data_IF_342054706613
#
_entry.id   IF_342054706613
#
_cell.length_a   1.000
_cell.length_b   1.000
_cell.length_c   1.000
_cell.angle_alpha   90.00
_cell.angle_beta   90.00
_cell.angle_gamma   90.00
#
_symmetry.space_group_name_H-M   'P 1'
#
loop_
_entity.id
_entity.type
_entity.pdbx_description
1 polymer ?
#
# COMPACT_ATOMS: atom_id res chain seq x y z
N UNK A 1 35.50 -24.51 64.67
CA UNK A 1 36.55 -24.73 62.73
C UNK A 1 35.98 -23.64 62.09
N UNK A 2 36.83 -22.63 62.06
CA UNK A 2 36.42 -21.40 60.66
C UNK A 2 37.18 -21.95 59.77
N UNK A 3 35.95 -21.67 58.61
CA UNK A 3 36.81 -21.68 57.43
C UNK A 3 36.70 -19.95 56.83
N UNK A 4 37.40 -19.49 56.13
CA UNK A 4 37.08 -18.41 55.42
C UNK A 4 36.96 -18.43 54.31
N UNK A 5 36.02 -17.75 53.36
CA UNK A 5 35.53 -17.65 52.28
C UNK A 5 36.25 -16.86 51.16
N UNK A 6 36.53 -16.95 50.15
CA UNK A 6 37.27 -15.99 49.43
C UNK A 6 36.14 -14.91 48.70
N UNK A 7 37.17 -13.37 48.74
CA UNK A 7 36.39 -12.11 48.52
C UNK A 7 36.92 -12.57 47.07
N UNK A 8 35.77 -12.18 46.16
CA UNK A 8 36.29 -11.92 44.35
C UNK A 8 36.36 -10.76 44.78
N UNK A 9 37.24 -10.18 44.32
CA UNK A 9 37.88 -8.76 43.41
C UNK A 9 37.43 -8.92 42.24
N UNK A 10 36.16 -8.38 42.22
CA UNK A 10 36.04 -7.21 40.62
C UNK A 10 36.59 -6.23 40.35
N UNK A 11 37.12 -6.03 39.31
CA UNK A 11 38.27 -5.33 38.74
C UNK A 11 37.18 -4.31 38.28
N UNK A 12 36.89 -3.44 38.98
CA UNK A 12 36.37 -2.01 37.70
C UNK A 12 36.59 -1.65 36.10
N UNK A 13 37.42 -1.81 36.20
CA UNK A 13 38.46 -1.17 34.69
C UNK A 13 37.70 -1.30 33.28
N UNK A 14 37.66 -2.68 33.59
CA UNK A 14 37.17 -3.72 32.41
C UNK A 14 36.06 -3.76 31.44
N UNK A 15 34.89 -3.11 32.64
CA UNK A 15 33.27 -3.01 32.58
C UNK A 15 33.39 -1.32 31.49
N UNK A 16 34.06 -0.71 31.99
CA UNK A 16 33.34 0.36 30.92
C UNK A 16 34.18 0.44 29.93
N UNK A 17 35.96 0.42 29.73
CA UNK A 17 35.70 -0.17 28.41
C UNK A 17 35.33 -1.02 27.47
N UNK A 18 34.53 -2.75 27.32
CA UNK A 18 33.49 -2.98 26.90
C UNK A 18 32.26 -2.17 26.47
N UNK A 19 32.15 -1.84 27.65
CA UNK A 19 30.55 -0.59 27.52
C UNK A 19 30.89 0.26 26.39
N UNK A 20 32.05 1.43 26.27
CA UNK A 20 32.39 2.21 25.26
C UNK A 20 32.68 1.82 24.65
N UNK A 21 33.34 0.23 24.06
CA UNK A 21 33.33 -0.38 22.53
C UNK A 21 32.04 -1.09 22.14
N UNK A 22 30.94 -1.44 22.56
CA UNK A 22 29.57 -1.94 22.47
C UNK A 22 28.85 -0.54 21.92
N UNK A 23 29.22 0.80 22.61
CA UNK A 23 28.49 1.92 22.14
C UNK A 23 29.19 2.71 21.26
N UNK A 24 30.04 2.68 20.88
CA UNK A 24 31.12 3.41 19.68
C UNK A 24 30.55 1.95 18.47
N UNK A 25 30.46 0.63 18.90
CA UNK A 25 30.58 -0.25 17.68
C UNK A 25 28.44 0.00 17.46
N UNK A 26 27.95 -0.07 18.22
CA UNK A 26 26.52 0.52 17.83
C UNK A 26 25.93 1.90 17.15
N UNK A 27 26.87 2.79 17.36
CA UNK A 27 26.87 4.25 16.81
C UNK A 27 27.34 4.34 15.55
N UNK A 28 28.79 3.54 15.56
CA UNK A 28 29.11 3.03 14.01
C UNK A 28 28.46 2.27 13.09
N UNK A 29 27.87 1.01 13.68
CA UNK A 29 26.81 0.70 12.94
C UNK A 29 25.39 1.61 12.48
N UNK A 30 24.94 1.79 13.50
CA UNK A 30 24.12 3.05 13.07
C UNK A 30 24.38 4.21 12.07
N UNK A 31 25.58 4.66 12.21
CA UNK A 31 25.91 5.57 10.77
C UNK A 31 26.09 4.99 9.61
N UNK A 32 27.11 3.54 9.30
CA UNK A 32 27.15 2.99 8.09
C UNK A 32 25.55 2.48 7.93
N UNK A 33 24.46 2.33 8.55
CA UNK A 33 23.11 1.57 8.01
C UNK A 33 22.84 3.22 6.81
N UNK A 34 23.32 3.85 7.11
CA UNK A 34 22.83 5.17 6.02
C UNK A 34 23.29 4.71 4.45
N UNK A 35 24.76 3.72 4.14
CA UNK A 35 24.83 3.58 2.77
C UNK A 35 23.95 2.11 2.75
N UNK A 36 23.01 1.86 2.90
CA UNK A 36 22.15 0.83 2.59
C UNK A 36 22.19 0.52 0.86
N UNK A 37 22.55 -0.85 0.29
CA UNK A 37 22.71 -0.76 -0.95
C UNK A 37 21.26 0.18 -2.06
N UNK A 38 21.40 0.67 -2.63
CA UNK A 38 20.36 1.83 -3.49
C UNK A 38 19.86 0.53 -4.48
N UNK A 39 20.19 -0.36 -4.86
CA UNK A 39 19.68 -1.63 -5.48
C UNK A 39 18.64 -2.11 -5.10
N UNK A 40 16.96 -1.63 -6.04
CA UNK A 40 16.18 -2.65 -6.71
C UNK A 40 15.02 -2.01 -6.65
N UNK A 41 14.43 -0.79 -6.92
CA UNK A 41 13.17 0.16 -7.10
C UNK A 41 13.48 0.14 -8.62
N UNK A 42 13.90 0.38 -9.31
CA UNK A 42 14.18 1.06 -10.46
C UNK A 42 14.73 0.05 -11.45
N UNK A 43 14.54 -1.21 -11.22
CA UNK A 43 14.51 -2.12 -12.16
C UNK A 43 13.61 -2.38 -13.79
N UNK A 44 12.72 -1.87 -13.13
CA UNK A 44 11.28 -1.64 -14.30
C UNK A 44 11.79 -0.02 -15.28
N UNK A 45 11.92 0.67 -14.63
CA UNK A 45 12.52 2.16 -14.70
C UNK A 45 13.96 1.57 -16.05
N UNK A 46 14.55 0.71 -15.87
CA UNK A 46 15.92 0.59 -16.48
C UNK A 46 15.66 -0.97 -17.77
N UNK A 47 14.15 -1.33 -17.92
CA UNK A 47 14.50 -2.40 -18.43
C UNK A 47 14.36 -2.10 -19.33
N UNK A 48 14.96 -1.17 -20.25
CA UNK A 48 15.68 -1.34 -21.87
C UNK A 48 17.39 -1.55 -21.30
N UNK A 49 17.70 -1.79 -20.38
CA UNK A 49 19.04 -2.09 -19.63
C UNK A 49 19.03 -3.77 -19.70
N UNK A 50 18.12 -4.34 -19.20
CA UNK A 50 17.87 -5.24 -18.36
C UNK A 50 18.14 -6.40 -19.44
N UNK A 51 18.66 -7.50 -19.28
CA UNK A 51 18.92 -9.02 -19.34
C UNK A 51 17.79 -9.31 -20.17
N UNK A 52 17.71 -10.45 -21.24
CA UNK A 52 16.15 -10.95 -21.65
C UNK A 52 15.71 -11.64 -20.65
N UNK A 53 15.79 -12.59 -19.33
CA UNK A 53 15.48 -13.54 -18.45
C UNK A 53 14.97 -12.08 -17.67
N UNK A 54 15.45 -11.03 -17.07
CA UNK A 54 15.02 -10.04 -16.22
C UNK A 54 13.87 -9.40 -16.99
N UNK A 55 13.60 -9.37 -18.29
CA UNK A 55 12.56 -8.20 -19.21
C UNK A 55 11.10 -9.15 -18.81
N UNK A 56 11.11 -10.71 -19.30
CA UNK A 56 10.30 -11.48 -18.94
C UNK A 56 9.89 -11.44 -17.21
N UNK A 57 10.67 -11.30 -16.61
CA UNK A 57 10.33 -10.81 -14.93
C UNK A 57 9.49 -9.97 -14.74
N UNK A 58 10.20 -8.92 -15.63
CA UNK A 58 9.56 -7.35 -14.88
C UNK A 58 8.45 -7.33 -16.22
N UNK A 59 7.79 -7.82 -17.02
CA UNK A 59 6.67 -7.41 -17.95
C UNK A 59 5.21 -8.16 -17.69
N UNK A 60 4.30 -7.65 -18.04
CA UNK A 60 2.94 -7.55 -17.62
C UNK A 60 2.10 -7.94 -19.26
N UNK A 61 1.74 -9.06 -19.20
CA UNK A 61 1.04 -9.52 -20.58
C UNK A 61 -0.24 -9.24 -20.67
N UNK A 62 -0.88 -8.05 -19.75
CA UNK A 62 -1.76 -7.61 -20.01
C UNK A 62 -1.83 -5.92 -19.55
N UNK A 63 -3.30 -5.96 -20.04
CA UNK A 63 -3.09 -3.96 -20.10
C UNK A 63 -3.04 -3.27 -18.39
N UNK A 64 -2.07 -2.61 -18.18
CA UNK A 64 -1.52 -2.70 -16.85
C UNK A 64 -1.00 -1.25 -16.90
N UNK A 65 -0.67 -0.60 -15.79
CA UNK A 65 0.15 0.19 -15.19
C UNK A 65 1.05 0.06 -14.22
N UNK A 66 2.19 0.15 -13.95
CA UNK A 66 2.92 0.21 -13.02
C UNK A 66 3.53 1.92 -12.38
N UNK A 67 2.82 2.22 -11.19
CA UNK A 67 3.16 3.24 -10.58
C UNK A 67 4.34 2.95 -9.85
N UNK A 68 5.84 3.38 -10.19
CA UNK A 68 7.13 2.94 -9.04
C UNK A 68 7.29 4.71 -8.18
N UNK A 69 7.10 4.53 -6.83
CA UNK A 69 7.28 5.23 -6.04
C UNK A 69 8.87 5.09 -5.04
N UNK A 70 9.52 6.06 -5.21
CA UNK A 70 11.33 6.25 -4.03
C UNK A 70 10.67 7.12 -3.05
N UNK A 71 11.76 6.75 -2.28
CA UNK A 71 12.07 7.88 -1.43
C UNK A 71 13.52 8.19 -0.82
N UNK A 72 13.54 9.78 -1.06
CA UNK A 72 14.59 10.01 -1.17
C UNK A 72 14.95 11.53 -0.41
N UNK A 73 16.15 12.15 -0.42
CA UNK A 73 16.33 13.70 0.61
C UNK A 73 15.47 14.51 -0.11
N UNK A 74 14.85 15.48 0.74
CA UNK A 74 14.41 16.67 0.25
C UNK A 74 14.99 17.32 -0.31
N UNK A 75 16.69 17.60 -0.32
CA UNK A 75 17.62 18.84 -0.86
C UNK A 75 17.66 17.95 -2.46
N UNK A 76 17.34 16.51 -2.43
CA UNK A 76 17.53 16.01 -4.16
C UNK A 76 16.03 16.05 -4.68
N UNK A 77 15.09 15.92 -3.84
CA UNK A 77 13.55 15.53 -4.71
C UNK A 77 12.82 16.83 -4.53
N UNK A 78 13.23 17.60 -3.54
CA UNK A 78 12.09 19.11 -3.32
C UNK A 78 11.74 18.09 -1.63
N UNK A 79 10.41 18.96 -1.54
CA UNK A 79 9.99 18.60 -0.33
C UNK A 79 8.08 18.68 -0.83
N UNK A 80 7.27 17.94 -0.55
CA UNK A 80 5.91 18.12 -0.23
C UNK A 80 5.56 19.35 -0.20
N UNK A 81 4.40 19.95 -1.15
CA UNK A 81 4.43 21.41 -0.94
C UNK A 81 3.08 21.44 -0.14
N UNK A 82 3.31 22.25 1.14
CA UNK A 82 1.47 22.92 1.10
C UNK A 82 0.87 23.84 0.54
N UNK A 83 -0.11 23.59 0.05
CA UNK A 83 -1.37 24.99 -0.66
C UNK A 83 -2.35 25.15 -0.12
N UNK A 84 -2.12 26.50 0.69
CA UNK A 84 -3.11 26.85 0.91
C UNK A 84 -4.60 27.79 -0.68
N UNK A 85 -5.29 26.56 -0.20
CA UNK A 85 -6.42 26.73 -1.32
C UNK A 85 -6.42 26.82 -2.61
N UNK A 86 -6.02 26.04 -3.35
CA UNK A 86 -5.98 25.50 -5.32
C UNK A 86 -6.64 24.47 -4.82
N UNK A 87 -8.67 24.87 -5.91
CA UNK A 87 -8.70 23.66 -6.29
C UNK A 87 -8.38 22.71 -7.13
N UNK A 88 -7.74 21.67 -6.96
CA UNK A 88 -7.03 20.78 -8.29
C UNK A 88 -5.08 21.26 -8.33
N UNK A 89 -5.02 21.77 -7.59
CA UNK A 89 -3.29 22.35 -7.61
C UNK A 89 -1.97 20.88 -7.31
N UNK A 90 -1.15 21.36 -7.79
CA UNK A 90 -0.38 20.24 -7.17
C UNK A 90 0.56 20.03 -5.79
N UNK A 91 -0.20 19.92 -4.82
CA UNK A 91 -0.32 20.09 -3.71
C UNK A 91 -1.23 19.17 -2.57
N UNK A 92 -0.70 18.69 -1.72
CA UNK A 92 -2.13 18.43 -0.39
C UNK A 92 -2.81 19.28 -0.22
N UNK A 93 -3.97 19.11 0.35
CA UNK A 93 -5.41 20.29 0.36
C UNK A 93 -5.26 20.05 2.10
N UNK A 94 -4.15 20.21 2.47
CA UNK A 94 -4.08 20.29 4.11
C UNK A 94 -4.91 21.11 4.71
N UNK A 95 -5.47 22.54 4.20
CA UNK A 95 -5.93 23.42 4.34
C UNK A 95 -7.49 23.27 4.44
N UNK A 96 -7.94 22.22 3.74
CA UNK A 96 -9.14 21.50 3.07
C UNK A 96 -10.20 21.92 4.57
N UNK A 97 -11.41 22.38 3.95
CA UNK A 97 -12.36 22.75 5.33
C UNK A 97 -12.97 21.99 6.29
N UNK A 98 -13.06 20.16 5.82
CA UNK A 98 -12.75 19.35 6.71
C UNK A 98 -12.26 18.78 7.55
N UNK A 99 -10.89 19.51 7.06
CA UNK A 99 -9.25 19.59 8.25
C UNK A 99 -9.25 20.90 8.87
N UNK A 100 -9.12 21.92 8.87
CA UNK A 100 -9.88 22.86 8.88
C UNK A 100 -10.58 22.73 10.67
N UNK A 101 -11.48 22.15 10.64
CA UNK A 101 -12.89 22.01 11.61
C UNK A 101 -11.79 21.07 12.62
N UNK A 102 -10.53 20.28 12.35
CA UNK A 102 -10.37 19.03 13.16
C UNK A 102 -8.40 19.77 13.06
N UNK A 103 -7.93 20.83 13.83
CA UNK A 103 -6.55 21.27 13.91
C UNK A 103 -6.16 20.22 14.94
N UNK A 104 -6.14 18.94 15.45
CA UNK A 104 -5.15 18.41 15.96
C UNK A 104 -4.99 17.50 14.86
N UNK A 105 -5.51 16.86 14.05
CA UNK A 105 -5.51 16.41 12.46
C UNK A 105 -4.93 16.75 11.70
N UNK A 106 -5.10 18.38 11.29
CA UNK A 106 -4.50 18.73 10.45
C UNK A 106 -2.85 18.86 10.70
N UNK A 107 -2.73 19.51 11.69
CA UNK A 107 -1.24 19.54 12.47
C UNK A 107 -0.46 18.46 12.42
N UNK A 108 -1.05 17.07 13.10
CA UNK A 108 -0.40 15.93 12.42
C UNK A 108 -0.19 15.75 11.21
N UNK A 109 -1.00 15.84 10.75
CA UNK A 109 -0.66 15.63 9.02
C UNK A 109 0.07 16.68 8.29
N UNK A 110 0.04 17.34 8.86
CA UNK A 110 1.28 18.90 8.18
C UNK A 110 2.95 18.26 8.65
N UNK A 111 2.41 18.21 9.74
CA UNK A 111 4.12 17.33 10.61
C UNK A 111 4.80 16.31 9.89
N UNK A 112 3.73 15.44 9.55
CA UNK A 112 3.73 13.62 9.15
C UNK A 112 4.55 13.78 7.88
N UNK A 113 3.62 14.60 6.93
CA UNK A 113 3.73 14.61 5.61
C UNK A 113 4.52 15.56 4.87
N UNK A 114 4.24 17.11 4.99
CA UNK A 114 4.98 18.23 4.49
C UNK A 114 6.48 18.22 5.26
N UNK A 115 6.38 18.15 6.81
CA UNK A 115 7.60 18.21 7.37
C UNK A 115 8.85 17.29 7.10
N UNK A 116 8.73 16.18 6.32
CA UNK A 116 9.61 15.46 6.28
C UNK A 116 10.77 15.41 5.92
N UNK A 117 11.86 14.79 6.12
CA UNK A 117 13.64 15.29 5.38
C UNK A 117 13.60 14.19 4.13
N UNK A 118 12.75 13.06 4.64
CA UNK A 118 13.26 12.33 3.16
C UNK A 118 11.65 12.05 2.61
N UNK A 119 11.21 13.34 1.86
CA UNK A 119 9.82 12.53 1.16
C UNK A 119 9.49 11.48 0.01
N UNK A 120 8.41 10.89 -0.18
CA UNK A 120 8.26 9.79 -1.07
C UNK A 120 8.06 10.92 -2.54
N UNK A 121 8.36 10.02 -3.48
CA UNK A 121 8.30 10.76 -5.31
C UNK A 121 7.95 9.62 -5.74
N UNK A 122 6.67 9.90 -6.88
CA UNK A 122 7.14 8.89 -7.98
C UNK A 122 8.14 9.09 -9.02
N UNK A 123 8.65 7.66 -9.06
CA UNK A 123 10.14 7.77 -9.79
C UNK A 123 9.96 7.80 -11.30
N UNK A 124 8.83 6.46 -11.63
CA UNK A 124 8.35 6.26 -13.25
C UNK A 124 6.66 5.86 -13.28
N UNK A 125 6.26 5.74 -14.42
CA UNK A 125 4.88 5.24 -14.59
C UNK A 125 5.44 4.67 -15.54
N UNK A 126 5.39 2.30 -15.42
CA UNK A 126 5.02 2.02 -16.72
C UNK A 126 3.60 1.71 -17.63
N UNK A 127 3.78 1.87 -18.62
CA UNK A 127 2.24 1.24 -19.19
C UNK A 127 2.77 -0.29 -19.81
N UNK A 128 2.09 -1.26 -19.65
CA UNK A 128 2.02 -2.42 -20.47
C UNK A 128 0.93 -2.66 -21.43
N UNK A 129 1.07 -3.27 -22.13
CA UNK A 129 0.19 -3.34 -23.13
C UNK A 129 -0.36 -4.92 -23.25
N UNK A 130 -1.27 -5.47 -23.63
CA UNK A 130 -1.58 -7.41 -24.36
C UNK A 130 -0.23 -7.82 -24.46
N UNK A 131 0.18 -7.89 -25.40
CA UNK A 131 1.64 -8.35 -25.54
C UNK A 131 2.81 -8.40 -24.72
N UNK A 132 2.58 -7.58 -23.56
CA UNK A 132 3.90 -7.41 -22.68
C UNK A 132 4.71 -6.48 -23.07
N UNK A 133 4.46 -5.67 -24.30
CA UNK A 133 5.07 -4.31 -24.70
C UNK A 133 5.01 -3.33 -23.22
N UNK A 134 6.59 -2.54 -22.94
CA UNK A 134 6.76 -1.61 -22.12
C UNK A 134 6.25 -0.12 -22.85
N UNK A 135 6.21 0.93 -22.04
CA UNK A 135 6.68 1.85 -22.59
C UNK A 135 6.68 3.33 -21.44
N UNK A 136 6.58 3.97 -20.84
CA UNK A 136 6.93 4.72 -19.84
C UNK A 136 5.97 6.33 -20.16
N UNK A 137 4.93 6.62 -19.72
CA UNK A 137 4.70 7.93 -19.36
C UNK A 137 5.24 8.98 -19.07
N UNK A 138 5.96 8.43 -17.96
CA UNK A 138 7.18 9.11 -16.82
C UNK A 138 8.03 7.83 -16.28
N UNK A 139 9.39 8.58 -16.66
CA UNK A 139 10.78 7.79 -15.94
C UNK A 139 11.92 8.83 -15.56
N UNK A 140 12.16 9.08 -14.21
CA UNK A 140 13.22 9.59 -13.84
C UNK A 140 14.59 9.50 -14.28
N UNK A 141 14.87 8.01 -14.77
CA UNK A 141 16.19 7.51 -15.35
C UNK A 141 15.89 7.36 -16.48
N UNK A 142 15.33 7.24 -17.41
CA UNK A 142 15.58 6.91 -19.15
C UNK A 142 14.55 8.00 -19.87
N UNK A 143 14.95 8.45 -20.98
CA UNK A 143 14.80 9.39 -22.11
C UNK A 143 13.94 8.06 -22.86
N UNK A 144 14.73 6.86 -22.77
CA UNK A 144 14.13 5.94 -24.14
C UNK A 144 12.73 5.10 -23.62
N UNK A 145 12.04 4.67 -24.55
CA UNK A 145 10.75 4.08 -24.47
C UNK A 145 9.54 4.45 -23.71
N UNK A 146 9.34 6.13 -24.51
CA UNK A 146 8.59 7.10 -24.08
C UNK A 146 7.20 6.52 -24.64
N UNK A 147 6.11 6.76 -23.82
CA UNK A 147 4.59 6.42 -24.70
C UNK A 147 4.58 7.44 -25.58
N UNK A 148 4.56 7.96 -26.78
CA UNK A 148 3.88 8.18 -27.95
C UNK A 148 2.52 8.49 -27.36
N UNK A 149 1.74 9.89 -27.60
CA UNK A 149 2.18 10.90 -27.77
C UNK A 149 2.27 11.92 -25.99
N UNK A 150 1.81 11.25 -25.01
CA UNK A 150 1.15 11.47 -24.03
C UNK A 150 2.98 11.53 -22.91
N UNK A 151 3.68 11.21 -23.53
CA UNK A 151 4.98 10.86 -22.13
C UNK A 151 5.12 12.01 -21.96
N UNK A 152 5.45 12.46 -20.73
CA UNK A 152 6.15 13.90 -20.26
C UNK A 152 7.01 13.70 -19.82
N UNK A 153 7.57 14.90 -21.16
CA UNK A 153 9.60 15.72 -21.55
C UNK A 153 9.34 16.21 -20.13
N UNK A 154 10.03 15.58 -19.24
CA UNK A 154 10.29 16.91 -18.07
C UNK A 154 11.83 17.90 -18.47
N UNK A 155 11.45 19.01 -17.71
CA UNK A 155 12.50 20.17 -17.57
C UNK A 155 13.56 19.30 -16.60
N UNK A 156 14.80 19.29 -16.45
CA UNK A 156 15.42 19.30 -15.69
C UNK A 156 16.03 19.79 -14.63
N UNK A 157 15.30 21.05 -14.29
CA UNK A 157 15.07 21.73 -13.40
C UNK A 157 13.96 21.78 -12.64
N UNK A 158 13.34 20.94 -12.35
CA UNK A 158 11.99 21.37 -11.49
C UNK A 158 12.45 19.89 -10.40
N UNK A 159 11.84 20.33 -9.21
CA UNK A 159 12.33 19.00 -8.35
C UNK A 159 11.13 17.49 -8.07
N UNK A 160 12.01 17.04 -8.31
CA UNK A 160 10.84 15.30 -8.34
C UNK A 160 10.34 15.48 -8.03
N UNK A 161 9.41 15.82 -6.75
CA UNK A 161 7.84 15.80 -5.77
C UNK A 161 7.10 16.63 -6.92
N UNK A 162 7.55 18.08 -6.94
CA UNK A 162 6.93 18.56 -8.10
C UNK A 162 6.52 18.06 -9.21
N UNK A 163 7.31 17.06 -9.98
CA UNK A 163 7.39 16.40 -11.30
C UNK A 163 6.28 15.26 -11.01
N UNK A 164 6.18 14.49 -9.51
CA UNK A 164 5.04 13.58 -9.34
C UNK A 164 3.57 13.71 -9.52
N UNK A 165 3.51 15.33 -9.20
CA UNK A 165 1.96 15.56 -9.66
C UNK A 165 1.51 15.62 -11.07
N UNK A 166 2.37 15.96 -12.24
CA UNK A 166 2.77 16.18 -13.37
C UNK A 166 2.24 14.65 -13.89
N UNK A 167 3.04 13.84 -13.08
CA UNK A 167 3.42 12.49 -13.93
C UNK A 167 2.02 11.41 -13.58
N UNK A 168 1.42 11.76 -12.40
CA UNK A 168 -0.01 11.02 -11.63
C UNK A 168 -1.19 11.64 -13.15
N UNK A 169 -1.03 13.16 -12.93
CA UNK A 169 -2.41 13.74 -14.16
C UNK A 169 -2.01 12.83 -15.20
N UNK A 170 -0.59 13.23 -15.96
CA UNK A 170 -0.56 12.21 -16.81
C UNK A 170 -0.99 10.80 -16.94
N UNK A 171 -1.11 9.96 -16.00
CA UNK A 171 -1.58 8.88 -15.87
C UNK A 171 -2.94 8.92 -16.10
N UNK A 172 -3.32 10.07 -15.34
CA UNK A 172 -5.16 9.75 -15.52
C UNK A 172 -5.69 10.66 -16.69
N UNK A 173 -4.72 10.90 -17.70
CA UNK A 173 -5.68 11.36 -18.68
C UNK A 173 -5.09 10.02 -19.86
N UNK A 174 -4.18 9.32 -19.33
CA UNK A 174 -3.87 8.13 -20.28
C UNK A 174 -4.90 6.77 -19.56
N UNK A 175 -4.98 6.92 -18.47
CA UNK A 175 -6.38 6.23 -18.28
C UNK A 175 -7.75 6.25 -18.75
N UNK A 176 -8.04 7.71 -18.56
CA UNK A 176 -9.21 8.11 -19.59
C UNK A 176 -9.18 7.53 -20.45
N UNK A 177 -8.22 8.23 -21.95
CA UNK A 177 -8.32 7.99 -23.09
C UNK A 177 -8.31 6.52 -23.25
N UNK A 178 -7.86 5.45 -22.51
CA UNK A 178 -7.83 4.23 -22.52
C UNK A 178 -9.04 3.89 -22.49
N UNK A 179 -9.72 4.23 -21.22
CA UNK A 179 -10.67 3.13 -20.84
C UNK A 179 -12.60 3.63 -22.05
N UNK A 180 -12.25 4.97 -22.53
CA UNK A 180 -12.62 5.29 -24.03
C UNK A 180 -12.68 4.57 -25.17
N UNK A 181 -11.26 4.58 -25.41
CA UNK A 181 -11.17 3.27 -26.76
C UNK A 181 -11.16 1.95 -26.35
N UNK A 182 -10.96 1.08 -25.32
CA UNK A 182 -11.34 0.13 -24.84
C UNK A 182 -12.37 -0.99 -23.88
N UNK A 183 -13.01 0.31 -23.41
CA UNK A 183 -14.10 -0.13 -22.63
C UNK A 183 -14.12 -1.00 -21.66
N UNK A 184 -12.94 -0.32 -21.10
CA UNK A 184 -12.77 -1.61 -19.56
C UNK A 184 -13.73 -1.43 -18.82
N UNK A 185 -14.56 -2.64 -17.82
CA UNK A 185 -15.27 -2.98 -17.00
C UNK A 185 -15.20 -2.30 -15.65
N UNK A 186 -14.11 -2.43 -15.51
CA UNK A 186 -13.15 -2.60 -13.80
C UNK A 186 -11.78 -2.10 -14.14
N UNK A 187 -11.04 -1.09 -13.35
CA UNK A 187 -9.90 -0.59 -12.85
C UNK A 187 -9.39 -1.02 -11.62
N UNK A 188 -8.29 -1.84 -11.52
CA UNK A 188 -8.24 -2.71 -10.41
C UNK A 188 -6.75 -1.53 -9.61
N UNK A 189 -6.77 -1.55 -8.66
CA UNK A 189 -5.78 -1.10 -8.50
C UNK A 189 -4.73 -2.31 -7.20
N UNK A 190 -3.61 -2.54 -7.28
CA UNK A 190 -3.04 -3.22 -6.36
C UNK A 190 -1.50 -3.17 -5.78
N UNK A 191 -1.51 -2.80 -4.80
CA UNK A 191 -0.44 -2.42 -3.92
C UNK A 191 -0.09 -3.29 -2.71
N UNK A 192 1.28 -3.51 -3.07
CA UNK A 192 1.80 -4.54 -2.18
C UNK A 192 2.68 -4.27 -0.88
N UNK A 193 2.95 -5.52 0.05
CA UNK A 193 3.28 -5.82 1.38
C UNK A 193 4.69 -4.87 1.54
N UNK A 194 5.05 -5.09 2.73
CA UNK A 194 7.05 -4.97 3.54
C UNK A 194 7.26 -5.80 2.98
N UNK A 195 8.58 -5.64 2.81
CA UNK A 195 10.07 -6.50 1.99
C UNK A 195 9.56 -7.36 0.55
N UNK A 196 8.82 -6.36 -0.26
CA UNK A 196 9.00 -6.93 -1.02
C UNK A 196 9.38 -5.89 -2.60
N UNK A 197 10.55 -6.22 -2.97
CA UNK A 197 11.36 -5.53 -3.55
C UNK A 197 10.32 -5.22 -5.32
N UNK A 198 11.15 -4.27 -6.34
CA UNK A 198 9.90 -4.02 -7.07
C UNK A 198 9.64 -5.70 -8.37
N UNK A 199 10.85 -6.06 -8.81
CA UNK A 199 10.55 -7.38 -9.61
C UNK A 199 9.63 -8.43 -8.31
N UNK A 200 9.78 -8.48 -7.28
CA UNK A 200 8.47 -9.11 -6.80
C UNK A 200 7.60 -8.84 -6.35
N UNK A 201 7.55 -7.21 -6.50
CA UNK A 201 5.89 -6.67 -6.47
C UNK A 201 5.48 -7.34 -7.86
N UNK A 202 6.36 -6.89 -9.26
CA UNK A 202 5.26 -6.80 -10.54
C UNK A 202 5.10 -8.63 -10.48
N UNK A 203 5.97 -9.65 -9.93
CA UNK A 203 5.38 -11.76 -10.09
C UNK A 203 4.12 -11.32 -9.48
N UNK A 204 4.02 -10.98 -8.01
CA UNK A 204 2.85 -10.62 -7.19
C UNK A 204 1.64 -10.29 -7.57
N UNK A 205 1.78 -9.10 -7.98
CA UNK A 205 0.74 -8.04 -8.92
C UNK A 205 0.11 -9.40 -10.12
N UNK A 206 1.45 -9.96 -11.13
CA UNK A 206 0.86 -10.83 -12.25
C UNK A 206 -0.13 -11.99 -11.75
N UNK A 207 1.00 -12.57 -10.84
CA UNK A 207 -0.14 -13.34 -10.13
C UNK A 207 -1.14 -13.09 -9.44
N UNK A 208 -1.93 -12.59 -8.91
CA UNK A 208 -3.27 -11.70 -7.99
C UNK A 208 -3.86 -11.63 -9.64
N UNK A 209 -3.53 -10.79 -10.50
CA UNK A 209 -4.08 -10.22 -11.65
C UNK A 209 -4.45 -11.64 -13.18
N UNK A 210 -3.48 -12.91 -12.96
CA UNK A 210 -4.21 -13.80 -13.37
C UNK A 210 -4.70 -15.27 -13.08
N UNK A 211 -4.67 -14.91 -11.54
CA UNK A 211 -6.01 -15.73 -11.09
C UNK A 211 -7.07 -15.27 -10.84
N UNK A 212 -7.33 -13.22 -10.27
CA UNK A 212 -8.62 -13.00 -10.53
C UNK A 212 -9.05 -13.63 -12.52
N UNK A 213 -8.31 -13.30 -13.07
CA UNK A 213 -9.03 -13.63 -14.53
C UNK A 213 -9.35 -14.94 -14.66
N UNK A 214 -8.48 -15.60 -14.08
CA UNK A 214 -8.62 -17.12 -14.66
C UNK A 214 -10.08 -17.56 -13.44
N UNK A 215 -10.38 -16.79 -12.87
CA UNK A 215 -11.63 -17.17 -12.10
C UNK A 215 -12.93 -16.80 -12.52
N UNK A 216 -12.60 -15.39 -12.98
CA UNK A 216 -13.94 -14.90 -13.94
C UNK A 216 -13.86 -15.75 -15.57
N UNK A 217 -12.58 -16.86 -15.60
CA UNK A 217 -13.49 -17.94 -16.61
C UNK A 217 -13.91 -17.44 -18.08
N UNK A 218 -13.68 -16.23 -18.00
CA UNK A 218 -13.58 -15.44 -19.56
C UNK A 218 -14.82 -15.01 -19.36
N UNK A 219 -14.85 -14.46 -18.66
CA UNK A 219 -16.69 -13.74 -18.36
C UNK A 219 -16.34 -12.18 -19.49
N UNK A 220 -17.15 -12.23 -20.70
CA UNK A 220 -17.38 -11.15 -21.19
C UNK A 220 -17.50 -9.74 -20.16
N UNK A 221 -18.21 -9.65 -19.25
CA UNK A 221 -18.29 -8.49 -18.68
C UNK A 221 -17.03 -8.08 -17.95
N UNK A 222 -16.47 -8.48 -17.76
CA UNK A 222 -15.16 -8.58 -16.63
C UNK A 222 -13.35 -8.79 -17.76
N UNK A 223 -13.48 -7.23 -18.50
CA UNK A 223 -12.51 -6.63 -19.20
C UNK A 223 -11.73 -5.61 -17.67
N UNK A 224 -10.70 -6.19 -17.09
CA UNK A 224 -10.11 -5.50 -15.99
C UNK A 224 -8.73 -4.60 -16.97
N UNK A 225 -8.61 -3.25 -16.33
CA UNK A 225 -7.37 -2.68 -16.47
C UNK A 225 -6.49 -2.44 -15.17
N UNK A 226 -5.64 -3.13 -15.08
CA UNK A 226 -4.38 -3.10 -13.57
C UNK A 226 -3.76 -2.13 -13.20
N UNK A 227 -3.56 -1.91 -11.76
CA UNK A 227 -2.45 -0.82 -11.94
C UNK A 227 -2.03 -0.89 -10.40
N UNK A 228 -0.24 -1.59 -10.76
CA UNK A 228 0.24 -1.88 -9.48
C UNK A 228 0.86 -0.24 -9.71
N UNK A 229 0.89 -0.49 -7.75
CA UNK A 229 1.77 0.26 -6.95
C UNK A 229 2.93 -0.18 -6.31
N UNK A 230 4.36 0.36 -7.03
CA UNK A 230 5.50 -0.65 -6.00
C UNK A 230 5.96 0.89 -5.48
N UNK A 231 6.31 0.36 -4.16
CA UNK A 231 6.89 1.74 -3.32
C UNK A 231 8.15 0.81 -2.49
N UNK A 232 8.85 2.01 -1.74
CA UNK A 232 10.05 1.39 -1.41
C UNK A 232 9.93 0.87 0.16
N UNK A 233 9.57 -0.24 0.20
CA UNK A 233 8.61 -1.13 1.20
C UNK A 233 9.79 -2.03 1.35
N UNK A 234 11.52 -1.74 1.08
CA UNK A 234 12.40 -2.90 2.00
C UNK A 234 12.77 -1.97 3.17
N UNK A 235 12.87 -3.44 4.06
CA UNK A 235 13.40 -2.85 5.75
C UNK A 235 15.28 -2.98 5.06
N UNK A 236 15.87 -2.69 6.32
CA UNK A 236 17.32 -3.26 6.28
C UNK A 236 17.22 -4.49 6.63
N UNK A 237 17.56 -5.67 5.84
CA UNK A 237 17.99 -6.88 6.07
C UNK A 237 18.72 -7.37 7.59
N UNK A 238 19.47 -6.77 8.29
CA UNK A 238 20.54 -7.14 9.26
C UNK A 238 19.56 -6.85 10.53
N UNK A 239 17.97 -5.92 10.52
CA UNK A 239 17.53 -5.83 11.61
C UNK A 239 15.92 -5.80 11.46
N UNK A 240 15.30 -7.25 10.54
CA UNK A 240 14.29 -7.55 10.43
C UNK A 240 12.69 -7.18 10.96
N UNK A 241 12.83 -6.32 11.96
CA UNK A 241 11.65 -5.95 12.87
C UNK A 241 12.16 -4.12 13.51
N UNK A 242 12.84 -3.81 13.07
CA UNK A 242 13.53 -2.79 13.89
C UNK A 242 12.88 -1.20 12.91
N UNK A 243 12.46 -1.64 11.52
CA UNK A 243 12.27 -0.41 10.81
C UNK A 243 10.75 -0.74 10.60
N UNK A 244 10.32 -1.35 11.35
CA UNK A 244 8.46 -1.80 11.22
C UNK A 244 7.69 -0.32 11.44
N UNK A 245 7.88 0.12 12.98
CA UNK A 245 7.30 1.39 12.50
C UNK A 245 7.96 2.65 11.25
N UNK A 246 8.58 2.17 10.98
CA UNK A 246 9.36 3.40 10.26
C UNK A 246 8.60 2.74 8.68
N UNK A 247 8.58 1.53 8.31
CA UNK A 247 7.36 0.95 6.99
C UNK A 247 6.14 1.37 7.16
N UNK A 248 5.76 1.41 8.17
CA UNK A 248 3.96 2.07 8.66
C UNK A 248 4.10 3.33 8.48
N UNK A 249 5.03 3.94 8.91
CA UNK A 249 4.78 5.52 8.64
C UNK A 249 5.30 5.75 6.74
N UNK A 250 6.23 5.43 6.55
CA UNK A 250 6.15 5.24 4.74
C UNK A 250 4.80 4.42 3.53
N UNK A 251 3.88 3.51 4.73
CA UNK A 251 3.43 3.29 3.82
C UNK A 251 2.00 3.96 4.00
N UNK A 252 1.89 4.84 5.55
CA UNK A 252 1.18 5.58 5.23
C UNK A 252 1.49 7.53 4.55
N UNK A 253 2.08 7.11 4.35
CA UNK A 253 2.29 8.53 3.52
C UNK A 253 2.63 7.93 1.93
N UNK A 254 2.92 6.99 1.16
CA UNK A 254 2.24 6.43 0.10
C UNK A 254 1.17 6.22 -0.32
N UNK A 255 0.44 5.87 0.98
CA UNK A 255 -1.23 6.15 1.02
C UNK A 255 -2.36 7.30 0.62
N UNK A 256 -1.40 8.57 2.13
CA UNK A 256 -2.49 9.57 2.19
C UNK A 256 -1.68 10.48 0.66
N UNK A 257 -0.95 10.36 0.45
CA UNK A 257 -0.23 11.10 -0.92
C UNK A 257 -0.25 11.09 -2.58
N UNK A 258 0.40 9.80 -2.59
CA UNK A 258 0.45 9.50 -3.99
C UNK A 258 -1.05 8.34 -4.61
N UNK A 259 -0.81 7.42 -3.59
CA UNK A 259 -1.91 6.91 -3.92
C UNK A 259 -3.71 7.02 -4.04
N UNK A 260 -3.56 8.34 -3.03
CA UNK A 260 -4.50 9.14 -2.54
C UNK A 260 -4.74 10.09 -3.94
N UNK A 261 -4.28 10.79 -4.52
CA UNK A 261 -4.38 11.43 -6.02
C UNK A 261 -4.46 10.51 -6.42
N UNK A 262 -3.81 9.38 -7.00
CA UNK A 262 -4.37 8.47 -7.80
C UNK A 262 -5.57 7.89 -8.18
N UNK A 263 -6.47 8.02 -6.72
CA UNK A 263 -7.56 6.89 -6.55
C UNK A 263 -8.36 8.49 -6.78
N UNK A 264 -8.38 9.26 -6.21
CA UNK A 264 -9.52 10.48 -5.36
C UNK A 264 -9.22 11.59 -6.02
N UNK A 265 -8.23 11.54 -7.18
CA UNK A 265 -8.39 12.94 -8.38
C UNK A 265 -7.99 12.45 -9.70
N UNK A 266 -7.39 11.41 -10.18
CA UNK A 266 -6.80 11.39 -11.18
C UNK A 266 -7.91 10.14 -11.53
N UNK A 267 -8.14 8.98 -10.95
CA UNK A 267 -8.78 7.47 -11.58
C UNK A 267 -10.60 8.48 -11.32
N UNK A 268 -10.82 9.37 -10.14
CA UNK A 268 -12.04 10.08 -10.43
C UNK A 268 -12.52 10.39 -11.49
N UNK A 269 -11.88 11.14 -12.00
CA UNK A 269 -12.11 12.12 -13.44
C UNK A 269 -11.81 10.79 -14.63
N UNK A 270 -11.11 9.78 -14.25
CA UNK A 270 -11.16 9.13 -15.42
C UNK A 270 -12.41 8.14 -15.34
N UNK A 271 -13.02 7.71 -14.28
CA UNK A 271 -14.06 7.00 -13.60
C UNK A 271 -15.59 7.66 -14.57
N UNK A 272 -15.60 9.30 -14.20
CA UNK A 272 -16.50 10.09 -14.32
C UNK A 272 -16.49 10.14 -16.53
N UNK A 273 -15.57 9.98 -16.74
CA UNK A 273 -15.60 9.98 -18.08
C UNK A 273 -15.93 8.27 -18.97
N UNK A 274 -15.49 7.23 -18.07
CA UNK A 274 -15.55 6.31 -18.60
C UNK A 274 -16.55 5.08 -18.26
N UNK A 275 -16.97 5.32 -16.78
CA UNK A 275 -18.17 4.34 -16.04
C UNK A 275 -17.90 3.24 -15.69
N UNK A 276 -16.25 2.90 -15.85
CA UNK A 276 -15.57 1.79 -15.20
C UNK A 276 -15.57 1.74 -13.55
N UNK A 277 -15.79 0.27 -13.31
CA UNK A 277 -15.63 -0.02 -11.48
C UNK A 277 -14.40 0.04 -11.26
N UNK A 278 -14.20 1.10 -9.90
CA UNK A 278 -12.84 1.38 -9.52
C UNK A 278 -12.84 0.14 -7.97
N UNK A 279 -11.56 -0.90 -8.19
CA UNK A 279 -11.64 -1.73 -7.41
C UNK A 279 -9.88 -1.98 -6.70
N UNK A 280 -10.13 -1.44 -5.24
CA UNK A 280 -8.39 -1.03 -4.44
C UNK A 280 -8.02 -2.39 -3.41
N UNK A 281 -7.06 -3.15 -4.10
CA UNK A 281 -6.78 -4.35 -3.29
C UNK A 281 -5.56 -4.01 -2.57
N UNK A 282 -5.10 -4.29 -1.84
CA UNK A 282 -3.89 -4.11 -0.88
C UNK A 282 -3.15 -5.21 -0.18
N UNK A 283 -2.13 -6.07 -0.01
CA UNK A 283 -1.36 -7.12 0.98
C UNK A 283 -0.83 -6.04 2.12
N UNK A 284 -0.77 -6.72 3.56
CA UNK A 284 -0.37 -6.27 4.31
C UNK A 284 0.04 -4.87 4.70
N UNK A 285 1.48 -4.09 4.28
CA UNK A 285 1.46 -2.78 4.24
C UNK A 285 0.88 -2.42 3.15
N UNK A 286 0.92 -3.08 2.23
CA UNK A 286 0.17 -2.68 0.91
C UNK A 286 -1.19 -2.22 1.17
N UNK A 287 -2.07 -3.27 1.85
CA UNK A 287 -3.33 -3.19 2.76
C UNK A 287 -2.88 -1.81 3.39
N UNK A 288 -2.27 -1.29 4.50
CA UNK A 288 -2.29 -0.30 4.83
C UNK A 288 -2.43 1.03 3.76
N UNK A 289 -1.03 1.17 3.18
CA UNK A 289 -1.29 2.12 2.21
C UNK A 289 -2.62 2.38 1.07
N UNK A 290 -2.75 1.31 0.59
CA UNK A 290 -4.25 1.42 -0.09
C UNK A 290 -5.85 1.73 0.66
N UNK A 291 -5.85 1.02 1.92
CA UNK A 291 -6.89 1.62 2.77
C UNK A 291 -6.79 3.48 3.62
N UNK A 292 -5.23 3.49 3.33
CA UNK A 292 -5.41 5.40 3.30
C UNK A 292 -5.49 6.29 2.55
N UNK A 293 -5.03 5.52 1.16
CA UNK A 293 -5.47 6.43 0.45
C UNK A 293 -6.65 6.35 -0.25
N UNK A 294 -7.70 5.17 -0.01
CA UNK A 294 -8.89 5.23 -0.36
C UNK A 294 -9.87 6.40 0.47
N UNK A 295 -9.64 6.44 2.27
CA UNK A 295 -9.99 7.66 2.97
C UNK A 295 -9.76 8.75 3.35
N UNK A 296 -8.58 8.87 2.62
CA UNK A 296 -7.38 10.55 2.53
C UNK A 296 -8.07 11.36 1.44
N UNK A 297 -9.35 10.80 1.05
CA UNK A 297 -10.20 11.91 -0.48
C UNK A 297 -9.61 13.21 0.31
N UNK A 298 -10.30 13.73 1.58
CA UNK A 298 -10.08 14.83 2.08
C UNK A 298 -9.32 15.45 1.27
N UNK A 299 -8.07 15.09 1.82
CA UNK A 299 -6.21 15.61 1.09
C UNK A 299 -6.51 16.07 -0.25
N UNK A 300 -7.47 15.72 -1.08
CA UNK A 300 -7.01 16.15 -2.23
C UNK A 300 -8.13 17.30 -2.77
N UNK A 301 -8.97 17.72 -1.79
CA UNK A 301 -10.25 18.52 -2.27
C UNK A 301 -11.30 17.68 -3.05
N UNK A 302 -11.33 16.26 -3.44
CA UNK A 302 -12.10 15.45 -3.77
C UNK A 302 -13.44 15.90 -3.25
N UNK A 303 -14.83 15.35 -3.89
CA UNK A 303 -16.11 15.52 -3.66
C UNK A 303 -16.22 14.26 -2.67
N UNK A 304 -16.99 14.08 -1.90
CA UNK A 304 -17.57 13.35 -0.40
C UNK A 304 -17.90 12.38 -0.69
N UNK A 305 -18.06 12.01 -2.25
CA UNK A 305 -18.93 10.92 -2.71
C UNK A 305 -17.56 9.97 -3.04
N UNK A 306 -18.08 8.68 -2.66
CA UNK A 306 -17.18 7.49 -3.12
C UNK A 306 -16.84 7.13 -4.06
N UNK A 307 -15.60 7.64 -5.08
CA UNK A 307 -15.16 6.95 -5.64
C UNK A 307 -14.84 5.40 -5.55
N UNK A 308 -13.74 4.78 -4.87
CA UNK A 308 -14.06 3.28 -4.89
C UNK A 308 -15.33 2.77 -4.82
N UNK A 309 -15.09 1.72 -5.47
CA UNK A 309 -16.59 0.81 -5.56
C UNK A 309 -16.57 -0.77 -4.43
N UNK A 310 -15.35 -1.01 -4.54
CA UNK A 310 -14.63 -2.07 -3.62
C UNK A 310 -13.12 -1.97 -3.26
N UNK A 311 -13.18 -1.87 -1.96
CA UNK A 311 -11.76 -2.36 -1.05
C UNK A 311 -11.75 -3.73 -0.29
N UNK A 312 -10.40 -4.46 -0.93
CA UNK A 312 -10.23 -5.56 -0.31
C UNK A 312 -8.87 -5.47 0.05
N UNK A 313 -8.70 -5.62 1.90
CA UNK A 313 -7.51 -5.49 2.38
C UNK A 313 -7.42 -7.05 2.77
N UNK A 314 -6.52 -7.56 1.84
CA UNK A 314 -5.48 -8.63 2.15
C UNK A 314 -4.32 -9.10 3.30
N UNK A 315 -4.60 -9.54 4.24
CA UNK A 315 -4.12 -9.74 5.88
C UNK A 315 -3.66 -8.51 5.85
N UNK A 316 -4.45 -7.64 6.32
CA UNK A 316 -3.82 -5.91 6.24
C UNK A 316 -2.96 -6.22 7.76
N UNK A 317 -1.70 -5.37 7.54
CA UNK A 317 -0.96 -4.88 8.39
C UNK A 317 -1.08 -3.57 9.18
N UNK A 318 -2.46 -3.49 9.44
CA UNK A 318 -2.98 -2.20 10.29
C UNK A 318 -3.95 -2.64 11.44
N UNK A 319 -4.23 -1.53 12.24
CA UNK A 319 -5.46 -1.85 13.05
C UNK A 319 -6.50 -1.91 13.07
N UNK A 320 -7.00 -2.96 12.93
CA UNK A 320 -8.99 -3.06 13.08
C UNK A 320 -9.71 -1.82 13.52
N UNK A 321 -8.76 -1.17 14.81
CA UNK A 321 -9.52 -0.10 15.54
C UNK A 321 -9.65 1.48 14.56
N UNK A 322 -8.70 1.18 13.22
CA UNK A 322 -9.04 2.55 12.45
C UNK A 322 -10.67 2.56 12.05
N UNK A 323 -11.14 1.53 12.24
CA UNK A 323 -12.73 1.31 11.65
C UNK A 323 -13.68 1.53 12.78
N UNK A 324 -13.09 1.81 13.85
CA UNK A 324 -14.39 1.99 15.36
C UNK A 324 -13.69 3.41 15.97
N UNK A 325 -12.95 4.07 15.61
CA UNK A 325 -12.59 5.73 16.02
C UNK A 325 -13.68 6.56 15.86
N UNK A 326 -13.85 7.21 16.78
CA UNK A 326 -15.21 8.09 17.13
C UNK A 326 -14.97 9.82 17.52
N UNK A 327 -15.92 10.78 16.99
CA UNK A 327 -15.74 11.49 17.21
C UNK A 327 -14.75 12.30 18.58
N UNK A 328 -15.53 11.71 19.57
CA UNK A 328 -14.43 12.08 20.79
C UNK A 328 -13.16 11.94 21.10
N UNK A 329 -12.04 11.88 19.88
CA UNK A 329 -10.72 11.20 20.15
C UNK A 329 -10.34 9.91 20.93
N UNK A 330 -11.19 9.28 21.18
CA UNK A 330 -11.40 8.11 22.09
C UNK A 330 -9.89 7.11 22.36
N UNK A 331 -9.49 6.61 23.03
CA UNK A 331 -7.72 6.38 23.54
C UNK A 331 -7.94 4.90 22.29
N UNK A 332 -8.71 4.15 21.59
CA UNK A 332 -8.98 3.34 21.03
C UNK A 332 -8.65 3.49 19.55
N UNK A 333 -8.32 4.73 19.13
CA UNK A 333 -8.45 5.37 17.66
C UNK A 333 -6.83 5.97 17.54
N UNK A 334 -6.02 5.03 17.63
CA UNK A 334 -4.47 5.30 17.47
C UNK A 334 -3.63 5.98 16.16
N UNK A 335 -4.54 5.02 15.01
CA UNK A 335 -4.12 5.23 14.13
C UNK A 335 -4.67 6.40 13.26
N UNK A 336 -5.47 6.96 14.16
CA UNK A 336 -6.22 8.17 13.44
C UNK A 336 -7.44 8.12 12.23
N UNK A 337 -7.83 9.40 12.33
CA UNK A 337 -8.49 9.61 10.82
C UNK A 337 -7.98 9.48 9.76
N UNK A 338 -9.01 9.06 8.75
CA UNK A 338 -10.60 9.42 8.42
C UNK A 338 -11.12 8.21 8.29
N UNK A 339 -10.48 7.17 8.71
CA UNK A 339 -11.22 5.86 8.56
C UNK A 339 -13.07 5.60 9.31
N UNK A 340 -13.07 6.27 9.95
CA UNK A 340 -14.38 6.75 10.78
C UNK A 340 -15.46 6.61 10.15
N UNK A 341 -15.24 7.51 8.66
CA UNK A 341 -16.63 7.77 7.57
C UNK A 341 -16.27 7.32 6.53
N UNK A 342 -15.61 5.37 6.90
CA UNK A 342 -15.18 4.61 5.91
C UNK A 342 -16.77 4.57 4.83
N UNK A 343 -17.97 4.05 5.77
CA UNK A 343 -19.13 4.55 4.98
C UNK A 343 -19.48 5.64 3.70
N UNK A 344 -19.29 6.54 4.04
CA UNK A 344 -19.27 7.34 3.39
C UNK A 344 -18.45 8.01 2.20
N UNK A 345 -16.68 7.18 2.14
CA UNK A 345 -16.14 7.42 1.39
C UNK A 345 -15.25 6.22 0.77
N UNK A 346 -16.17 5.01 0.81
CA UNK A 346 -15.66 3.87 -0.01
C UNK A 346 -17.02 3.45 0.15
N UNK A 347 -16.88 2.59 -1.48
CA UNK A 347 -17.91 1.57 -1.35
C UNK A 347 -17.66 0.32 -0.52
N UNK A 348 -18.66 -1.45 -0.19
CA UNK A 348 -17.91 -2.13 0.64
C UNK A 348 -16.43 -2.19 0.86
N UNK A 349 -15.66 -2.38 2.26
CA UNK A 349 -14.84 -2.62 2.95
C UNK A 349 -14.74 -4.18 2.86
N UNK A 350 -13.65 -4.59 1.98
CA UNK A 350 -13.64 -6.05 2.68
C UNK A 350 -11.87 -6.28 3.71
N UNK A 351 -12.03 -7.84 4.98
CA UNK A 351 -11.02 -7.63 5.18
C UNK A 351 -10.86 -8.98 5.46
N UNK A 352 -9.38 -9.53 5.07
CA UNK A 352 -9.24 -10.93 5.65
C UNK A 352 -8.13 -11.41 6.45
N UNK A 353 -8.75 -12.40 7.73
CA UNK A 353 -7.81 -12.94 8.31
C UNK A 353 -7.23 -14.17 8.36
N UNK A 354 -6.40 -14.44 8.82
CA UNK A 354 -5.87 -15.91 8.69
C UNK A 354 -5.77 -16.66 10.00
N UNK A 355 -5.98 -17.60 10.76
CA UNK A 355 -5.18 -18.51 11.82
C UNK A 355 -3.59 -18.81 11.41
N UNK A 356 -3.07 -18.83 10.42
CA UNK A 356 -1.89 -19.44 9.63
C UNK A 356 -0.89 -17.93 9.40
N UNK A 357 -1.51 -16.91 9.38
CA UNK A 357 -0.63 -15.73 9.35
C UNK A 357 0.13 -15.69 10.88
N UNK A 358 1.22 -15.74 11.09
CA UNK A 358 2.19 -15.21 11.65
C UNK A 358 3.02 -14.25 11.76
N UNK A 359 3.00 -13.88 10.51
CA UNK A 359 3.57 -12.43 10.53
C UNK A 359 2.66 -11.30 11.39
N UNK A 360 1.72 -11.34 11.20
CA UNK A 360 1.35 -9.99 12.21
C UNK A 360 0.84 -11.05 13.66
N UNK A 361 1.32 -12.06 13.96
CA UNK A 361 1.80 -12.54 15.67
C UNK A 361 2.49 -12.69 16.26
N UNK A 362 4.00 -12.49 15.40
CA UNK A 362 5.24 -11.79 15.75
C UNK A 362 5.22 -10.24 16.32
N UNK A 363 4.93 -9.46 16.18
CA UNK A 363 4.98 -8.39 16.25
C UNK A 363 3.81 -8.28 17.60
N UNK A 364 4.41 -7.79 19.04
CA UNK A 364 4.14 -7.65 20.58
C UNK A 364 2.07 -7.08 20.04
N UNK A 365 2.12 -6.05 19.44
CA UNK A 365 0.52 -5.47 19.35
C UNK A 365 -0.28 -5.68 17.97
N UNK A 366 0.12 -6.50 17.21
CA UNK A 366 -0.68 -7.03 16.16
C UNK A 366 -1.46 -8.03 16.08
N UNK A 367 -1.75 -8.47 17.85
CA UNK A 367 -2.99 -8.89 17.95
C UNK A 367 -4.85 -7.77 17.41
N UNK A 368 -4.24 -6.76 17.32
CA UNK A 368 -4.86 -5.81 16.69
C UNK A 368 -5.10 -5.49 15.22
N UNK A 369 -4.19 -6.16 14.76
CA UNK A 369 -4.22 -6.21 12.93
C UNK A 369 -5.54 -6.92 12.11
N UNK A 370 -6.14 -6.20 11.28
CA UNK A 370 -6.86 -6.79 10.52
C UNK A 370 -6.08 -8.20 10.26
N UNK A 371 -5.31 -8.78 9.51
CA UNK A 371 -4.45 -10.22 9.38
C UNK A 371 -5.00 -11.05 10.65
N UNK A 372 -4.79 -10.37 11.54
CA UNK A 372 -4.96 -11.59 12.82
C UNK A 372 -6.41 -12.42 13.28
N UNK A 373 -6.40 -13.72 13.31
CA UNK A 373 -7.56 -14.36 14.05
C UNK A 373 -7.90 -13.60 14.89
N UNK A 374 -6.97 -13.15 16.08
CA UNK A 374 -7.51 -13.04 17.19
C UNK A 374 -8.00 -11.92 17.00
N UNK A 375 -8.02 -10.63 16.17
CA UNK A 375 -8.29 -9.35 15.81
C UNK A 375 -10.06 -9.92 15.67
N UNK A 376 -10.18 -10.85 14.86
CA UNK A 376 -10.98 -11.16 14.05
C UNK A 376 -12.59 -11.61 15.06
N UNK A 377 -11.44 -12.20 15.90
CA UNK A 377 -12.42 -12.75 16.82
C UNK A 377 -12.89 -11.89 17.82
N UNK A 378 -12.10 -10.83 18.47
CA UNK A 378 -12.41 -10.03 19.30
C UNK A 378 -13.22 -9.51 18.58
N UNK A 379 -13.03 -8.66 17.33
CA UNK A 379 -14.28 -7.89 16.96
C UNK A 379 -15.66 -8.46 16.48
N UNK A 380 -15.98 -10.47 15.85
CA UNK A 380 -16.95 -10.31 16.04
C UNK A 380 -17.67 -11.03 17.27
N UNK A 381 -16.70 -10.73 18.54
CA UNK A 381 -17.49 -11.39 19.97
C UNK A 381 -17.88 -10.47 20.57
N UNK A 382 -17.00 -9.21 20.35
CA UNK A 382 -16.97 -7.78 21.17
C UNK A 382 -18.33 -7.23 20.66
N UNK A 383 -18.03 -5.81 21.56
CA UNK A 383 -19.45 -4.80 21.31
C UNK A 383 -19.33 -4.13 19.74
N UNK A 384 -18.13 -4.46 19.03
CA UNK A 384 -18.07 -3.94 17.47
C UNK A 384 -18.85 -4.69 16.52
N UNK A 385 -19.51 -5.62 16.59
CA UNK A 385 -20.45 -6.58 16.14
C UNK A 385 -21.56 -5.61 15.01
N UNK A 386 -21.65 -4.69 15.78
CA UNK A 386 -22.49 -3.24 14.53
C UNK A 386 -21.34 -2.86 13.33
N UNK A 387 -20.62 -2.72 13.44
CA UNK A 387 -19.52 -2.37 12.59
C UNK A 387 -19.04 -3.28 11.64
N UNK A 388 -18.75 -4.67 12.25
CA UNK A 388 -18.18 -5.43 11.65
C UNK A 388 -19.21 -6.67 10.85
N UNK A 389 -18.98 -7.10 9.58
CA UNK A 389 -20.07 -8.23 9.35
C UNK A 389 -18.94 -9.33 9.51
N UNK A 390 -18.88 -10.89 10.06
CA UNK A 390 -18.12 -11.47 9.69
C UNK A 390 -18.91 -13.03 8.40
N UNK A 391 -18.08 -13.13 8.10
CA UNK A 391 -17.88 -14.51 7.13
C UNK A 391 -16.85 -15.16 7.28
N UNK A 392 -16.79 -17.01 6.43
CA UNK A 392 -15.62 -17.20 6.03
C UNK A 392 -15.67 -17.98 4.77
N UNK A 393 -14.25 -18.54 4.24
CA UNK A 393 -14.13 -18.98 2.74
C UNK A 393 -14.08 -20.43 3.37
N UNK A 394 -15.25 -21.28 2.14
CA UNK A 394 -14.71 -22.85 1.89
C UNK A 394 -13.56 -22.55 1.42
N UNK A 395 -13.18 -24.03 1.67
CA UNK A 395 -11.69 -24.55 0.94
C UNK A 395 -11.53 -24.08 -0.29
N UNK A 396 -12.76 -23.76 -1.00
CA UNK A 396 -12.46 -23.46 -2.66
C UNK A 396 -12.36 -21.72 -2.85
N UNK A 397 -12.48 -20.97 -1.69
CA UNK A 397 -11.84 -19.81 -1.74
C UNK A 397 -13.26 -19.17 -2.45
N UNK A 398 -14.83 -19.32 -1.74
CA UNK A 398 -15.92 -18.80 -1.97
C UNK A 398 -16.36 -18.92 -0.73
N UNK A 399 -17.04 -17.45 -0.50
CA UNK A 399 -18.04 -17.73 0.45
C UNK A 399 -19.48 -17.66 0.62
N UNK A 400 -19.97 -18.97 0.82
CA UNK A 400 -21.50 -19.15 0.76
C UNK A 400 -22.82 -18.78 0.97
N UNK A 401 -22.55 -17.47 1.78
CA UNK A 401 -23.75 -16.40 2.20
C UNK A 401 -22.95 -15.42 1.96
N UNK A 402 -22.40 -14.60 0.70
CA UNK A 402 -21.64 -13.54 0.79
C UNK A 402 -22.65 -12.61 0.41
N UNK A 403 -22.86 -11.83 1.73
CA UNK A 403 -23.40 -10.37 1.51
C UNK A 403 -22.84 -8.78 2.32
N UNK A 404 -22.80 -7.83 1.44
CA UNK A 404 -21.81 -6.29 1.65
C UNK A 404 -22.99 -5.47 1.85
N UNK A 405 -22.81 -5.07 3.34
CA UNK A 405 -23.08 -3.88 3.69
C UNK A 405 -22.41 -2.69 3.61
N UNK A 406 -22.48 -1.87 2.67
CA UNK A 406 -21.51 -0.79 2.46
C UNK A 406 -21.29 0.28 4.25
N UNK A 407 -22.48 0.06 4.66
CA UNK A 407 -22.42 0.47 6.45
C UNK A 407 -21.71 -0.19 7.27
N UNK A 408 -21.08 -1.31 6.63
CA UNK A 408 -20.74 -2.15 7.76
C UNK A 408 -19.13 -3.11 7.16
N UNK A 409 -18.02 -3.10 7.95
CA UNK A 409 -16.91 -3.81 7.30
C UNK A 409 -17.16 -5.34 7.41
N UNK A 410 -16.91 -5.86 6.15
CA UNK A 410 -16.99 -7.25 5.79
C UNK A 410 -15.65 -7.79 6.35
N UNK A 411 -15.55 -8.79 7.07
CA UNK A 411 -14.27 -9.43 7.83
C UNK A 411 -14.78 -10.83 7.69
N UNK A 412 -13.65 -11.74 6.63
CA UNK A 412 -13.75 -13.09 5.99
C UNK A 412 -12.63 -13.41 6.70
N UNK A 413 -12.64 -14.68 7.94
CA UNK A 413 -11.83 -15.64 7.92
C UNK A 413 -11.66 -16.54 6.89
N UNK A 414 -10.31 -16.31 5.98
CA UNK A 414 -9.53 -17.00 5.12
C UNK A 414 -9.01 -18.13 5.24
N UNK A 415 -8.33 -18.30 6.75
CA UNK A 415 -8.47 -19.32 6.92
C UNK A 415 -7.93 -20.90 6.69
N UNK A 416 -9.36 -21.40 5.50
CA UNK A 416 -9.54 -22.49 4.72
C UNK A 416 -8.35 -21.95 3.46
N UNK A 417 -7.49 -20.76 3.17
CA UNK A 417 -7.56 -20.68 1.82
C UNK A 417 -6.12 -20.24 1.83
N UNK A 418 -5.89 -19.24 2.98
CA UNK A 418 -4.62 -18.67 3.67
C UNK A 418 -4.07 -19.66 4.19
N UNK A 419 -3.04 -20.59 3.62
CA UNK A 419 -2.52 -21.50 4.44
C UNK A 419 -1.27 -21.80 4.26
N UNK A 420 -0.17 -22.89 4.52
CA UNK A 420 0.99 -22.88 3.85
C UNK A 420 2.17 -21.46 4.35
N UNK A 421 3.56 -21.82 3.77
CA UNK A 421 4.18 -20.95 3.40
C UNK A 421 4.43 -20.91 1.71
N UNK A 422 4.33 -19.24 1.35
CA UNK A 422 4.75 -19.59 0.08
C UNK A 422 6.20 -19.43 -0.22
N UNK A 423 6.58 -19.83 -1.01
CA UNK A 423 7.95 -20.21 -0.97
C UNK A 423 8.93 -18.95 -1.37
N UNK A 424 10.05 -19.04 -1.07
CA UNK A 424 10.65 -17.71 -0.65
C UNK A 424 10.44 -16.11 -0.05
N UNK A 425 9.29 -16.63 0.57
CA UNK A 425 9.34 -15.47 1.45
C UNK A 425 9.07 -16.45 2.95
N UNK A 426 9.18 -15.21 3.85
CA UNK A 426 8.61 -15.20 5.58
C UNK A 426 7.61 -15.04 6.04
N UNK A 427 6.89 -15.05 7.27
CA UNK A 427 6.26 -14.76 7.84
C UNK A 427 4.97 -16.02 8.19
N UNK A 428 5.30 -17.07 7.29
CA UNK A 428 4.12 -18.02 7.02
C UNK A 428 2.77 -18.35 6.53
N UNK A 429 1.57 -17.86 6.38
CA UNK A 429 0.87 -18.07 5.43
C UNK A 429 0.51 -16.35 5.14
N UNK A 430 0.96 -15.77 5.93
CA UNK A 430 0.75 -14.00 5.42
C UNK A 430 0.80 -13.39 3.67
N UNK A 431 1.46 -14.27 3.01
CA UNK A 431 1.86 -14.22 1.75
C UNK A 431 1.46 -15.50 0.91
N UNK A 432 0.66 -16.30 1.62
CA UNK A 432 -0.07 -17.03 0.63
C UNK A 432 -1.32 -16.44 0.55
N UNK A 433 -1.48 -15.33 -0.76
CA UNK A 433 -2.44 -14.64 -1.17
C UNK A 433 -2.37 -14.71 -2.22
N UNK A 434 -1.50 -15.44 -3.17
CA UNK A 434 -1.30 -15.35 -4.41
C UNK A 434 -1.94 -16.61 -5.32
N UNK A 435 -3.04 -17.47 -4.67
CA UNK A 435 -3.52 -18.58 -4.83
C UNK A 435 -4.79 -18.26 -6.12
N UNK A 436 -5.03 -19.29 -6.45
CA UNK A 436 -5.89 -19.65 -7.49
C UNK A 436 -7.63 -19.22 -6.54
N UNK A 437 -7.66 -19.92 -5.16
CA UNK A 437 -8.49 -19.55 -3.85
C UNK A 437 -8.92 -18.13 -4.09
N UNK A 438 -8.17 -17.32 -3.91
CA UNK A 438 -7.87 -15.83 -3.92
C UNK A 438 -8.09 -15.08 -4.74
N UNK A 439 -7.86 -15.70 -5.93
CA UNK A 439 -8.50 -15.50 -7.36
C UNK A 439 -10.09 -15.73 -7.36
N UNK A 440 -10.83 -16.41 -6.94
CA UNK A 440 -11.80 -16.42 -7.09
C UNK A 440 -12.87 -15.59 -5.83
N UNK A 441 -12.26 -15.45 -4.44
CA UNK A 441 -12.62 -14.85 -3.60
C UNK A 441 -12.64 -13.50 -3.83
N UNK A 442 -11.72 -12.73 -4.54
CA UNK A 442 -11.83 -11.61 -5.05
C UNK A 442 -12.52 -11.38 -6.32
N UNK A 443 -12.88 -11.85 -7.06
CA UNK A 443 -13.77 -12.12 -7.86
C UNK A 443 -15.12 -12.39 -7.65
N UNK A 444 -15.53 -13.17 -6.76
CA UNK A 444 -17.05 -13.04 -6.21
C UNK A 444 -17.30 -11.85 -5.50
N UNK A 445 -16.11 -10.96 -4.64
CA UNK A 445 -16.32 -9.75 -4.26
C UNK A 445 -16.74 -8.63 -4.80
N UNK A 446 -15.87 -8.70 -6.14
CA UNK A 446 -16.10 -7.86 -7.19
C UNK A 446 -17.47 -7.88 -7.67
N UNK A 447 -17.88 -9.09 -8.19
CA UNK A 447 -19.46 -9.35 -8.64
C UNK A 447 -20.70 -8.97 -7.30
N UNK A 448 -20.39 -9.69 -6.35
CA UNK A 448 -21.19 -9.49 -5.16
C UNK A 448 -21.24 -7.89 -4.56
N UNK A 449 -20.36 -7.18 -4.62
CA UNK A 449 -20.16 -6.12 -3.57
C UNK A 449 -20.02 -5.14 -4.61
N UNK A 450 -19.33 -4.42 -5.89
CA UNK A 450 -19.18 -3.85 -6.15
C UNK A 450 -20.01 -3.46 -7.51
N UNK A 451 -21.46 -3.96 -7.54
CA UNK A 451 -22.40 -3.86 -8.39
C UNK A 451 -23.14 -2.71 -8.45
#
# INVERSE_FOLDING_TARGET
MNLPGPALRLFPGRFLDVLLVVLLAALLAMTAGCAGNRTQFHELALIGQSSEQQRRELTLAFDAYIVGIEKDNASRVGRLADCPGAPGGDCLAIDAPYLRERPDLRDALHGKYAGQHRPTYVSHIARFGPSGQVCFLYNVYAAGDACAPLALTVAPAQPLVARSWQALATLGRDVERLTAERRFSHVIVYTMGWNTYQPEALRNIRDLATRLREAAGGDPAFRPLVLGVTWPSTGDPALPMADFGIKAKDADEVGAVWENILLNRELRRAKAAGGFRLIVVGHSFGARAATRAVFSAPLVTAAPTPVVDLVVSLQGAYSYQRYLATDAGGAEGREGAPYRDFASLAGPVVLTASRHDTAVTQAGHARYFVGSQAAFDEARAGPHGARFLAAATAEDGRVPALACVPQRVLWIDASSVIKGNQAGTGGGAHSAVYTPEIGRLVYQLIRSCAS
#
